data_IF_837646818436
#
_entry.id   IF_837646818436
#
_cell.length_a   1.000
_cell.length_b   1.000
_cell.length_c   1.000
_cell.angle_alpha   90.00
_cell.angle_beta   90.00
_cell.angle_gamma   90.00
#
_symmetry.space_group_name_H-M   'P 1'
#
loop_
_entity.id
_entity.type
_entity.pdbx_description
1 polymer ?
#
# COMPACT_ATOMS: atom_id res chain seq x y z
N UNK A 1 2.28 -0.42 -18.56
CA UNK A 1 2.16 -1.54 -17.82
C UNK A 1 1.15 -0.27 -16.68
N UNK A 2 0.13 -0.65 -15.77
CA UNK A 2 -0.22 -0.09 -14.76
C UNK A 2 0.26 -0.53 -13.63
N UNK A 3 0.01 0.08 -12.35
CA UNK A 3 0.24 0.17 -11.42
C UNK A 3 -0.73 0.85 -10.11
N UNK A 4 -0.92 -0.11 -9.54
CA UNK A 4 -2.18 0.62 -8.47
C UNK A 4 -1.28 0.60 -6.78
N UNK A 5 -1.37 1.40 -7.10
CA UNK A 5 -0.17 1.89 -5.14
C UNK A 5 -1.70 1.63 -4.39
N UNK A 6 -1.74 1.39 -2.49
CA UNK A 6 -2.33 1.27 -1.84
C UNK A 6 -1.44 1.35 -0.95
N UNK A 7 -1.57 3.06 -0.39
CA UNK A 7 -0.85 3.77 0.39
C UNK A 7 -1.83 4.63 2.08
N UNK A 8 -1.31 4.74 3.62
CA UNK A 8 -2.32 5.39 4.08
C UNK A 8 -1.40 6.71 4.16
N UNK A 9 -0.14 6.31 4.56
CA UNK A 9 0.73 7.69 4.52
C UNK A 9 1.24 9.15 3.83
N UNK A 10 1.31 10.07 3.78
CA UNK A 10 1.83 10.81 2.51
C UNK A 10 3.33 10.38 1.95
N UNK A 11 3.84 10.43 3.11
CA UNK A 11 5.37 9.98 2.39
C UNK A 11 5.30 8.65 1.78
N UNK A 12 4.79 7.77 2.27
CA UNK A 12 4.36 6.35 1.41
C UNK A 12 3.62 6.79 -0.05
N UNK A 13 2.78 7.76 -0.08
CA UNK A 13 1.87 8.03 -0.90
C UNK A 13 2.67 8.69 -2.53
N UNK A 14 3.71 9.81 -1.52
CA UNK A 14 4.88 10.21 -3.05
C UNK A 14 5.31 9.55 -2.97
N UNK A 15 6.50 8.54 -2.27
CA UNK A 15 7.06 7.69 -2.61
C UNK A 15 7.00 6.50 -3.20
N UNK A 16 6.12 6.00 -3.40
CA UNK A 16 5.09 4.45 -3.92
C UNK A 16 5.03 4.92 -5.14
N UNK A 17 4.03 5.94 -5.62
CA UNK A 17 3.59 6.59 -6.79
C UNK A 17 5.27 6.64 -7.76
N UNK A 18 6.37 7.34 -7.16
CA UNK A 18 7.59 7.84 -7.73
C UNK A 18 7.94 6.72 -8.34
N UNK A 19 7.67 5.51 -6.98
CA UNK A 19 8.47 4.49 -7.11
C UNK A 19 7.75 3.76 -8.70
N UNK A 20 6.63 3.44 -8.25
CA UNK A 20 5.75 3.01 -9.55
C UNK A 20 6.08 3.33 -11.12
N UNK A 21 6.02 4.89 -11.13
CA UNK A 21 6.68 5.20 -12.68
C UNK A 21 7.84 4.87 -12.96
N UNK A 22 8.99 4.03 -12.22
CA UNK A 22 9.80 3.21 -12.55
C UNK A 22 9.59 1.91 -13.48
N UNK A 23 8.61 1.52 -13.32
CA UNK A 23 7.90 0.20 -13.74
C UNK A 23 6.71 0.05 -14.37
N UNK A 24 5.87 1.08 -14.77
CA UNK A 24 4.99 1.05 -15.37
C UNK A 24 4.42 2.54 -15.78
N UNK A 25 3.76 2.92 -16.49
CA UNK A 25 3.10 4.35 -17.63
C UNK A 25 1.86 4.99 -16.71
N UNK A 26 1.18 4.10 -16.13
CA UNK A 26 0.11 4.57 -15.96
C UNK A 26 0.16 4.01 -14.19
N UNK A 27 -0.33 5.27 -13.32
CA UNK A 27 -0.27 5.11 -11.59
C UNK A 27 -1.40 5.17 -11.40
N UNK A 28 -2.25 4.69 -10.38
CA UNK A 28 -3.45 4.65 -9.63
C UNK A 28 -2.90 4.41 -8.57
N UNK A 29 -3.52 5.67 -7.60
CA UNK A 29 -3.38 5.49 -6.08
C UNK A 29 -5.06 5.62 -5.69
N UNK A 30 -4.98 4.46 -4.38
CA UNK A 30 -5.98 4.28 -3.64
C UNK A 30 -5.77 4.31 -2.11
N UNK A 31 -6.48 5.42 -1.73
CA UNK A 31 -6.00 5.40 0.26
C UNK A 31 -7.56 5.60 1.06
N UNK A 32 -7.55 4.48 1.99
CA UNK A 32 -8.35 3.92 2.34
C UNK A 32 -8.73 4.87 4.06
N UNK A 33 -7.73 5.75 4.41
CA UNK A 33 -7.59 6.20 5.46
C UNK A 33 -6.51 7.57 5.57
N UNK A 34 -7.57 8.50 5.03
CA UNK A 34 -6.68 10.08 4.71
C UNK A 34 -7.15 10.30 3.44
N UNK A 35 -6.71 11.56 3.28
CA UNK A 35 -6.68 12.26 1.50
C UNK A 35 -6.13 11.58 0.64
N UNK A 36 -5.85 11.16 -0.59
CA UNK A 36 -5.33 10.92 -1.66
C UNK A 36 -4.25 12.40 -2.03
N UNK A 37 -3.29 12.00 -2.16
CA UNK A 37 -2.62 13.01 -2.55
C UNK A 37 -2.77 13.41 -3.92
N UNK A 38 -2.87 14.57 -4.66
CA UNK A 38 -2.97 14.84 -5.75
C UNK A 38 -1.54 15.42 -6.52
N UNK A 39 -1.80 15.36 -7.28
CA UNK A 39 -0.86 15.80 -8.40
C UNK A 39 0.53 14.62 -8.18
N UNK A 40 0.09 13.29 -8.20
CA UNK A 40 1.39 12.51 -7.49
C UNK A 40 0.93 10.69 -8.38
N UNK A 41 -0.42 10.76 -8.96
CA UNK A 41 -1.14 9.71 -9.77
C UNK A 41 -1.53 10.43 -10.88
N UNK A 42 -1.77 9.18 -11.93
CA UNK A 42 -2.37 9.76 -13.40
C UNK A 42 -4.03 9.96 -12.64
N UNK A 43 -4.70 8.76 -11.78
CA UNK A 43 -5.60 8.43 -10.90
C UNK A 43 -5.59 8.27 -9.42
N UNK A 44 -6.86 9.16 -8.53
CA UNK A 44 -6.51 8.06 -7.30
C UNK A 44 -7.79 8.17 -6.69
N UNK A 45 -8.06 7.30 -5.52
CA UNK A 45 -9.12 6.62 -5.52
C UNK A 45 -9.12 6.69 -3.82
N UNK A 46 -10.26 7.85 -3.92
CA UNK A 46 -10.73 7.57 -1.90
C UNK A 46 -11.69 6.91 -1.55
N UNK A 47 -10.88 6.11 -0.71
CA UNK A 47 -11.79 4.87 -0.47
C UNK A 47 -12.43 4.98 1.09
N UNK A 48 -13.66 5.47 0.86
CA UNK A 48 -14.29 5.58 2.37
C UNK A 48 -14.08 4.81 3.15
N UNK A 49 -14.08 4.97 4.26
CA UNK A 49 -14.11 4.33 5.74
C UNK A 49 -14.94 5.14 6.68
N UNK A 50 -16.03 4.90 7.43
CA UNK A 50 -16.78 5.74 8.54
C UNK A 50 -15.75 5.91 9.48
N UNK A 51 -16.05 7.10 10.14
CA UNK A 51 -15.08 6.63 11.21
C UNK A 51 -14.94 6.19 12.55
N UNK A 52 -14.05 5.81 13.30
CA UNK A 52 -14.17 4.54 14.31
C UNK A 52 -14.08 2.80 13.16
N UNK A 53 -14.44 2.75 12.08
CA UNK A 53 -14.42 1.85 11.43
C UNK A 53 -12.82 1.14 11.52
N UNK A 54 -12.47 -0.46 11.95
CA UNK A 54 -11.47 -1.03 11.52
C UNK A 54 -10.82 -0.66 10.24
N UNK A 55 -10.08 -0.32 9.73
CA UNK A 55 -9.30 -0.55 8.37
C UNK A 55 -9.89 -1.82 7.48
N UNK A 56 -9.79 -2.55 7.79
CA UNK A 56 -9.88 -4.12 7.37
C UNK A 56 -11.49 -3.94 6.69
N UNK A 57 -12.60 -3.46 7.44
CA UNK A 57 -13.69 -3.22 6.70
C UNK A 57 -14.04 -2.82 5.60
N UNK A 58 -13.02 -2.16 4.91
CA UNK A 58 -12.68 -1.35 3.70
C UNK A 58 -12.35 -1.95 2.48
N UNK A 59 -12.18 -3.37 2.94
CA UNK A 59 -11.61 -4.31 1.70
C UNK A 59 -12.61 -4.38 0.39
N UNK A 60 -13.75 -4.25 0.72
CA UNK A 60 -14.50 -4.48 -0.78
C UNK A 60 -14.63 -2.49 -1.51
N UNK A 61 -14.34 -1.76 -0.44
CA UNK A 61 -13.83 -0.55 -1.88
C UNK A 61 -12.34 -0.53 -1.92
N UNK A 62 -11.55 -1.42 -1.66
CA UNK A 62 -9.99 -1.61 -2.31
C UNK A 62 -10.30 -2.25 -3.24
N UNK A 63 -10.68 -3.36 -3.36
CA UNK A 63 -11.19 -4.11 -4.23
C UNK A 63 -12.21 -3.77 -5.49
N UNK A 64 -13.04 -2.45 -5.33
CA UNK A 64 -14.04 -1.72 -6.30
C UNK A 64 -12.86 -0.96 -7.17
N UNK A 65 -12.08 -0.27 -6.13
CA UNK A 65 -11.19 0.56 -6.41
C UNK A 65 -10.03 -0.34 -7.31
N UNK A 66 -9.36 -1.67 -7.32
CA UNK A 66 -8.58 -2.44 -8.02
C UNK A 66 -9.47 -2.64 -9.48
N UNK A 67 -10.78 -3.49 -9.22
CA UNK A 67 -11.61 -3.58 -10.30
C UNK A 67 -11.61 -2.63 -11.48
N UNK A 68 -12.15 -1.08 -10.92
CA UNK A 68 -12.26 0.17 -11.56
C UNK A 68 -10.84 0.08 -12.33
N UNK A 69 -9.49 0.33 -11.92
CA UNK A 69 -8.09 0.35 -11.96
C UNK A 69 -7.94 -0.23 -13.51
N UNK A 70 -8.40 -1.77 -13.23
CA UNK A 70 -7.38 -2.82 -13.75
C UNK A 70 -6.23 -3.00 -13.88
N UNK A 71 -5.16 -3.32 -13.07
CA UNK A 71 -3.80 -2.48 -13.33
C UNK A 71 -3.52 -4.13 -13.27
N UNK A 72 -1.57 -4.08 -13.62
CA UNK A 72 -0.95 -5.34 -14.08
C UNK A 72 -0.52 -5.16 -12.82
N UNK A 73 0.10 -4.47 -11.85
CA UNK A 73 0.27 -4.82 -10.45
C UNK A 73 -0.14 -4.18 -9.58
N UNK A 74 0.07 -4.62 -8.51
CA UNK A 74 -0.10 -3.70 -7.22
C UNK A 74 0.86 -3.70 -6.18
N UNK A 75 1.30 -2.18 -5.40
CA UNK A 75 2.65 -1.57 -4.57
C UNK A 75 1.92 -0.89 -3.39
N UNK A 76 2.31 -2.00 -2.65
CA UNK A 76 1.17 -1.81 -1.24
C UNK A 76 2.34 -1.74 0.16
N UNK A 77 1.86 -0.02 0.42
CA UNK A 77 2.63 0.30 1.88
C UNK A 77 2.47 -1.07 2.96
N UNK A 78 3.99 -1.30 3.39
CA UNK A 78 4.38 -1.98 4.41
C UNK A 78 3.54 -2.04 5.75
N UNK A 79 2.44 -1.44 5.72
CA UNK A 79 2.08 -1.42 7.14
C UNK A 79 1.38 -2.65 7.65
N UNK A 80 0.95 -2.55 9.14
CA UNK A 80 0.28 -4.08 9.52
C UNK A 80 -0.93 -3.95 8.64
N UNK A 81 -1.90 -2.81 8.50
CA UNK A 81 -3.48 -2.85 8.04
C UNK A 81 -3.39 -2.64 6.69
N UNK A 82 -2.29 -2.19 6.10
CA UNK A 82 -1.97 -2.46 4.16
C UNK A 82 -1.92 -3.74 4.08
N UNK A 83 -1.24 -4.44 4.59
CA UNK A 83 -0.55 -5.84 4.64
C UNK A 83 -1.54 -6.80 4.79
N UNK A 84 -3.15 -6.41 5.77
CA UNK A 84 -4.35 -7.21 6.05
C UNK A 84 -4.86 -7.32 4.55
N UNK A 85 -4.81 -5.60 3.70
CA UNK A 85 -5.75 -5.36 2.90
C UNK A 85 -5.83 -5.75 1.71
N UNK A 86 -3.92 -6.38 1.41
CA UNK A 86 -3.34 -6.77 0.72
C UNK A 86 -3.74 -8.47 0.56
N UNK A 87 -3.36 -8.84 1.99
CA UNK A 87 -3.97 -10.27 1.67
C UNK A 87 -5.07 -10.30 1.33
N UNK A 88 -6.33 -9.42 1.99
CA UNK A 88 -8.09 -9.82 1.48
C UNK A 88 -7.94 -9.62 -0.23
N UNK A 89 -7.56 -8.42 -0.72
CA UNK A 89 -6.99 -8.53 -2.25
C UNK A 89 -6.38 -9.73 -3.09
N UNK A 90 -5.33 -10.29 -2.30
CA UNK A 90 -4.88 -11.62 -2.92
C UNK A 90 -6.40 -12.54 -3.38
N UNK A 91 -6.55 -12.66 -1.68
CA UNK A 91 -7.34 -13.84 -1.73
C UNK A 91 -8.22 -13.90 -2.74
N UNK A 92 -9.13 -12.47 -2.71
CA UNK A 92 -10.26 -12.78 -3.82
C UNK A 92 -9.80 -12.77 -5.72
N UNK A 93 -8.54 -12.55 -5.32
CA UNK A 93 -7.65 -12.21 -6.81
C UNK A 93 -7.55 -14.21 -7.06
N UNK A 94 -6.78 -14.84 -6.23
CA UNK A 94 -6.43 -16.33 -5.87
C UNK A 94 -5.24 -16.16 -6.60
N UNK A 95 -4.44 -15.11 -5.26
CA UNK A 95 -3.29 -15.20 -5.54
C UNK A 95 -2.30 -15.08 -4.20
N UNK A 96 -0.96 -15.07 -4.03
CA UNK A 96 -0.34 -14.58 -3.02
C UNK A 96 -0.16 -13.44 -2.94
N UNK A 97 0.20 -12.76 -1.77
CA UNK A 97 1.39 -11.47 -1.79
C UNK A 97 2.74 -11.84 -1.32
N UNK A 98 3.42 -11.27 -2.09
CA UNK A 98 5.29 -11.14 -2.44
C UNK A 98 5.34 -10.41 -1.21
N UNK A 99 5.82 -10.22 0.38
CA UNK A 99 5.68 -9.01 1.28
C UNK A 99 7.34 -8.71 1.10
N UNK A 100 7.75 -7.38 1.49
CA UNK A 100 8.81 -6.43 1.93
C UNK A 100 9.61 -6.63 0.48
N UNK A 101 9.24 -6.76 -0.40
CA UNK A 101 9.82 -6.47 -1.50
C UNK A 101 11.12 -5.56 -1.57
N UNK A 102 12.37 -5.54 -1.74
CA UNK A 102 13.30 -4.51 -1.73
C UNK A 102 13.83 -4.25 -3.35
N UNK A 103 13.56 -5.15 -4.37
CA UNK A 103 14.04 -4.97 -5.49
C UNK A 103 12.72 -5.87 -6.69
N UNK A 104 13.30 -4.80 -7.77
CA UNK A 104 12.26 -5.47 -9.18
C UNK A 104 13.43 -5.63 -10.16
N UNK A 105 13.35 -6.83 -11.40
CA UNK A 105 14.18 -7.05 -12.12
C UNK A 105 13.01 -7.54 -12.72
N UNK A 106 12.87 -7.20 -13.87
CA UNK A 106 11.54 -7.05 -14.75
C UNK A 106 10.20 -8.08 -13.74
N UNK A 107 9.71 -9.26 -14.26
CA UNK A 107 8.74 -9.92 -13.56
C UNK A 107 9.36 -10.93 -12.33
N UNK A 108 10.88 -10.56 -11.98
CA UNK A 108 11.07 -10.92 -10.93
C UNK A 108 11.55 -10.25 -9.83
N UNK A 109 11.21 -10.32 -8.70
CA UNK A 109 11.32 -9.25 -7.45
C UNK A 109 12.05 -10.33 -6.57
N UNK A 110 12.72 -9.74 -5.46
CA UNK A 110 13.55 -9.69 -4.47
C UNK A 110 13.21 -9.39 -3.40
N UNK A 111 13.24 -10.17 -2.07
CA UNK A 111 12.90 -10.07 -0.58
C UNK A 111 13.79 -10.41 0.13
N UNK A 112 14.20 -10.08 1.02
CA UNK A 112 15.12 -10.40 2.26
C UNK A 112 14.46 -11.65 3.28
N UNK A 113 15.49 -12.37 3.39
CA UNK A 113 15.15 -13.08 4.71
C UNK A 113 15.86 -13.21 6.21
N UNK A 114 15.48 -13.62 6.98
CA UNK A 114 16.46 -14.07 8.17
C UNK A 114 17.51 -13.05 8.38
N UNK A 115 16.45 -11.56 8.25
CA UNK A 115 17.42 -10.43 8.59
C UNK A 115 18.64 -9.90 7.73
N UNK A 116 18.50 -10.55 6.27
CA UNK A 116 19.16 -9.74 5.39
C UNK A 116 20.42 -11.07 4.88
N UNK A 117 20.29 -12.17 5.70
CA UNK A 117 21.13 -12.92 5.40
C UNK A 117 20.79 -14.18 4.10
N UNK A 118 19.76 -13.94 3.64
CA UNK A 118 19.50 -14.69 2.38
C UNK A 118 18.66 -14.02 1.71
N UNK A 119 19.04 -13.31 0.19
CA UNK A 119 18.06 -12.85 -1.04
C UNK A 119 16.62 -13.99 -1.42
N UNK A 120 15.23 -13.29 -1.50
CA UNK A 120 14.43 -14.58 -1.86
C UNK A 120 14.55 -14.06 -3.28
N UNK A 121 14.75 -14.67 -4.38
CA UNK A 121 14.63 -14.33 -5.96
C UNK A 121 12.48 -15.22 -6.44
N UNK A 122 12.04 -14.03 -6.49
CA UNK A 122 10.87 -15.08 -7.00
C UNK A 122 9.86 -14.18 -7.98
N UNK A 123 9.15 -15.04 -8.66
CA UNK A 123 8.11 -14.20 -9.80
C UNK A 123 6.74 -14.61 -9.67
N UNK A 124 5.90 -13.98 -9.32
CA UNK A 124 4.40 -14.07 -9.32
C UNK A 124 3.90 -14.83 -10.82
N UNK A 125 3.00 -15.71 -10.34
CA UNK A 125 2.44 -16.73 -11.55
C UNK A 125 1.20 -16.28 -11.62
N UNK A 126 0.44 -15.22 -10.96
CA UNK A 126 -0.75 -14.61 -10.61
C UNK A 126 -0.66 -12.80 -11.10
N UNK A 127 -2.17 -12.60 -10.14
CA UNK A 127 -2.07 -11.32 -10.19
C UNK A 127 -1.14 -11.32 -9.02
N UNK A 128 -0.42 -10.02 -9.04
CA UNK A 128 1.33 -9.33 -8.88
C UNK A 128 0.74 -8.57 -7.86
N UNK A 129 0.12 -9.08 -6.68
CA UNK A 129 0.07 -8.24 -5.12
C UNK A 129 1.38 -8.02 -4.82
N UNK A 130 2.47 -7.05 -4.12
CA UNK A 130 3.66 -6.67 -3.04
C UNK A 130 3.51 -6.01 -2.33
N UNK A 131 3.99 -6.32 -1.00
CA UNK A 131 3.93 -5.08 -0.17
C UNK A 131 5.52 -4.53 -0.37
N UNK A 132 5.54 -3.55 -0.20
CA UNK A 132 6.79 -2.62 -0.78
C UNK A 132 7.39 -1.66 -0.05
N UNK A 133 8.34 -0.73 0.59
CA UNK A 133 8.69 0.48 0.76
C UNK A 133 9.23 1.31 -0.32
N UNK A 134 8.56 2.81 -0.22
CA UNK A 134 9.46 3.55 -1.19
C UNK A 134 10.75 2.98 -1.31
N UNK A 135 11.58 3.14 -0.31
CA UNK A 135 12.92 3.10 -0.36
C UNK A 135 13.46 2.19 -1.63
N UNK A 136 12.46 1.21 -1.99
CA UNK A 136 13.20 0.26 -2.62
C UNK A 136 12.88 0.42 -4.21
N UNK A 137 12.91 1.57 -4.28
CA UNK A 137 12.90 2.58 -5.69
C UNK A 137 13.72 3.36 -5.41
N UNK A 138 14.51 3.52 -7.04
CA UNK A 138 15.63 4.89 -6.94
C UNK A 138 14.72 6.08 -6.79
N UNK A 139 15.49 7.25 -6.47
CA UNK A 139 14.78 8.56 -6.40
C UNK A 139 14.14 8.48 -7.64
N UNK A 140 12.54 9.21 -7.54
CA UNK A 140 12.30 9.57 -8.46
C UNK A 140 11.35 10.68 -8.15
N UNK A 141 10.71 12.03 -9.15
CA UNK A 141 9.41 12.72 -8.91
C UNK A 141 8.17 11.81 -9.22
N UNK A 142 7.44 11.67 -8.34
CA UNK A 142 5.85 11.82 -8.03
C UNK A 142 5.17 12.51 -9.13
N UNK A 143 4.58 12.80 -10.43
CA UNK A 143 3.84 12.93 -11.31
C UNK A 143 2.53 12.48 -11.40
N UNK A 144 1.76 13.54 -11.33
CA UNK A 144 0.42 12.71 -12.01
C UNK A 144 -0.65 14.02 -11.96
N UNK A 145 -2.09 13.44 -12.09
CA UNK A 145 -3.06 14.39 -12.13
C UNK A 145 -3.52 14.68 -10.60
N UNK A 146 -4.86 15.81 -10.15
CA UNK A 146 -5.48 15.95 -9.60
C UNK A 146 -7.04 15.45 -9.33
N UNK A 147 -6.97 14.60 -10.51
CA UNK A 147 -8.19 13.26 -10.68
C UNK A 147 -8.30 12.55 -9.44
N UNK A 148 -9.65 12.76 -8.94
CA UNK A 148 -9.91 11.98 -7.18
C UNK A 148 -11.18 11.57 -7.23
N UNK A 149 -11.46 10.31 -6.98
CA UNK A 149 -12.66 9.64 -7.26
C UNK A 149 -12.74 8.69 -5.80
N UNK A 150 -14.61 9.01 -5.66
CA UNK A 150 -14.75 8.81 -4.21
C UNK A 150 -15.15 7.03 -4.34
N UNK A 151 -14.90 6.32 -3.51
CA UNK A 151 -15.14 4.67 -3.20
C UNK A 151 -15.86 4.32 -2.29
N UNK A 152 -17.61 4.66 -2.57
CA UNK A 152 -18.58 4.49 -1.75
C UNK A 152 -17.98 3.04 -0.52
N UNK A 153 -18.63 3.51 0.55
CA UNK A 153 -17.71 2.10 1.89
C UNK A 153 -19.36 1.26 1.78
N UNK A 154 -18.72 0.23 1.34
CA UNK A 154 -19.33 -1.33 1.60
C UNK A 154 -19.68 -1.60 2.62
N UNK A 155 -20.52 -2.50 3.96
CA UNK A 155 -19.99 -2.93 4.98
C UNK A 155 -19.92 -4.27 4.62
N UNK A 156 -18.76 -5.12 5.15
CA UNK A 156 -18.79 -6.17 5.20
C UNK A 156 -19.66 -7.31 5.65
N UNK A 157 -20.23 -8.04 5.48
CA UNK A 157 -21.37 -9.15 6.00
C UNK A 157 -20.54 -9.23 7.24
N UNK A 158 -19.46 -9.76 7.52
CA UNK A 158 -18.58 -10.07 9.17
C UNK A 158 -17.83 -8.24 9.16
N UNK A 159 -18.46 -7.55 9.59
CA UNK A 159 -17.51 -6.14 9.99
C UNK A 159 -16.99 -6.40 11.73
N UNK A 160 -15.34 -6.06 11.31
CA UNK A 160 -14.50 -6.21 12.70
C UNK A 160 -15.53 -4.75 13.30
N UNK A 161 -15.69 -5.04 14.86
CA UNK A 161 -16.07 -3.84 16.01
C UNK A 161 -14.39 -3.76 16.42
N UNK A 162 -14.12 -2.19 16.60
CA UNK A 162 -13.52 -1.38 17.39
C UNK A 162 -14.03 -1.39 18.66
N UNK A 163 -13.46 -2.71 19.94
CA UNK A 163 -14.33 -2.26 21.14
C UNK A 163 -14.11 -0.85 22.02
N UNK A 164 -12.73 -0.70 21.81
CA UNK A 164 -12.17 0.54 22.77
C UNK A 164 -10.69 0.49 22.21
N UNK A 165 -9.98 1.66 22.36
CA UNK A 165 -8.45 1.73 22.33
C UNK A 165 -8.08 2.10 24.19
N UNK A 166 -6.69 1.69 24.32
CA UNK A 166 -6.31 1.77 25.51
C UNK A 166 -5.08 2.53 25.25
N UNK A 167 -4.45 3.50 25.63
CA UNK A 167 -3.19 4.50 25.72
C UNK A 167 -2.26 3.98 26.63
N UNK A 168 -1.02 3.32 25.94
CA UNK A 168 0.08 2.75 26.36
C UNK A 168 0.89 3.59 27.08
N UNK A 169 0.81 3.80 27.98
CA UNK A 169 2.29 5.46 28.48
C UNK A 169 3.34 4.77 27.59
N UNK A 170 4.32 6.00 26.92
CA UNK A 170 5.64 5.74 26.59
C UNK A 170 6.27 6.27 27.40
N UNK A 171 7.15 5.36 27.87
CA UNK A 171 8.38 5.76 29.19
C UNK A 171 9.53 6.08 28.17
N UNK A 172 10.36 7.02 28.13
CA UNK A 172 11.31 7.58 26.99
C UNK A 172 11.39 8.47 26.04
N UNK A 173 11.95 8.63 25.19
CA UNK A 173 11.82 9.67 24.01
C UNK A 173 11.11 8.74 22.53
N UNK A 174 10.19 9.29 21.67
CA UNK A 174 9.97 8.80 20.42
C UNK A 174 11.40 8.36 19.50
N UNK A 175 11.94 7.63 19.19
CA UNK A 175 12.95 7.77 18.48
C UNK A 175 12.78 8.20 16.84
N UNK A 176 11.18 8.49 16.92
CA UNK A 176 11.33 8.79 15.43
C UNK A 176 10.89 9.97 15.43
N UNK A 177 10.92 10.52 16.42
CA UNK A 177 10.79 12.27 16.49
C UNK A 177 12.22 12.95 16.64
N UNK A 178 13.29 11.90 16.85
CA UNK A 178 14.75 12.61 17.48
C UNK A 178 15.25 13.06 15.71
N UNK A 179 15.79 14.19 16.27
CA UNK A 179 17.44 14.63 14.73
C UNK A 179 17.93 13.82 15.13
N UNK A 180 18.02 13.32 15.79
CA UNK A 180 19.93 12.47 16.08
C UNK A 180 19.41 10.92 16.77
N UNK A 181 19.69 9.59 16.49
CA UNK A 181 19.75 8.77 17.33
C UNK A 181 21.04 8.13 17.25
N UNK A 182 21.45 7.83 18.57
CA UNK A 182 22.91 6.92 18.63
C UNK A 182 22.96 5.32 18.73
N UNK A 183 22.75 4.29 18.26
CA UNK A 183 22.92 3.44 18.25
C UNK A 183 24.02 2.41 18.67
#
# INVERSE_FOLDING_TARGET
MKAFVLAESTDAQRALCAGARTIADEVVLAVVKGAPLTGVADKAYDVELPEGQPVENAAAGVQAAYEAAQPDVVLVEPTPRNKILAGLLAAKLGTAVVSDVTAFDGDTVTNMYFGGLAANKQKATGAKVYTVAGTAFAEAEATGSDDVETIAYVAPEKALVLRGTKAVPREGADLTKCDVVVG
#
